data_IF_200506303844
#
_entry.id   IF_200506303844
#
_cell.length_a   1.000
_cell.length_b   1.000
_cell.length_c   1.000
_cell.angle_alpha   90.00
_cell.angle_beta   90.00
_cell.angle_gamma   90.00
#
_symmetry.space_group_name_H-M   'P 1'
#
loop_
_entity.id
_entity.type
_entity.pdbx_description
1 polymer ?
#
# COMPACT_ATOMS: atom_id res chain seq x y z
N UNK A 1 -49.99 33.97 -0.95
CA UNK A 1 -49.17 33.67 -1.69
C UNK A 1 -48.19 33.05 -0.58
N UNK A 2 -48.28 31.78 -0.41
CA UNK A 2 -46.80 31.32 0.77
C UNK A 2 -45.80 30.21 -0.06
N UNK A 3 -44.48 30.91 -0.06
CA UNK A 3 -43.44 30.28 -0.54
C UNK A 3 -43.11 29.06 0.39
N UNK A 4 -43.42 27.82 -0.02
CA UNK A 4 -42.71 26.85 0.87
C UNK A 4 -40.37 26.80 0.37
N UNK A 5 -39.81 27.19 1.45
CA UNK A 5 -38.34 26.70 1.57
C UNK A 5 -38.22 25.10 1.38
N UNK A 6 -37.35 25.28 -0.08
CA UNK A 6 -36.81 23.37 0.37
C UNK A 6 -35.79 23.60 0.71
N UNK A 7 -35.75 22.79 2.03
CA UNK A 7 -34.37 22.69 2.70
C UNK A 7 -33.85 21.36 2.23
N UNK A 8 -33.00 20.88 0.85
CA UNK A 8 -32.42 20.21 0.80
C UNK A 8 -31.80 19.45 1.44
N UNK A 9 -31.64 18.59 2.76
CA UNK A 9 -30.72 17.84 3.74
C UNK A 9 -29.94 16.90 2.75
N UNK A 10 -28.55 17.45 2.67
CA UNK A 10 -27.35 16.53 2.04
C UNK A 10 -27.35 15.55 3.17
N UNK A 11 -27.38 14.12 3.13
CA UNK A 11 -27.16 13.53 4.25
C UNK A 11 -25.44 12.94 3.39
N UNK A 12 -24.60 12.84 4.60
CA UNK A 12 -23.51 12.56 4.12
C UNK A 12 -23.69 10.94 4.92
N UNK A 13 -23.54 9.93 3.77
CA UNK A 13 -23.53 8.86 4.21
C UNK A 13 -21.66 8.33 4.82
N UNK A 14 -21.84 8.26 6.24
CA UNK A 14 -20.77 7.83 6.49
C UNK A 14 -20.55 6.24 6.05
N UNK A 15 -19.25 6.29 5.06
CA UNK A 15 -19.21 4.38 4.54
C UNK A 15 -18.94 3.94 5.77
N UNK A 16 -19.02 2.65 6.60
CA UNK A 16 -18.50 2.05 6.91
C UNK A 16 -16.73 1.52 6.24
N UNK A 17 -16.21 1.59 7.10
CA UNK A 17 -14.36 1.42 6.87
C UNK A 17 -14.50 0.30 6.95
N UNK A 18 -14.52 -0.51 6.08
CA UNK A 18 -14.26 -2.20 5.76
C UNK A 18 -12.71 -1.96 4.91
N UNK A 19 -11.68 -3.24 5.96
CA UNK A 19 -10.74 -3.26 5.13
C UNK A 19 -10.56 -3.91 3.57
N UNK A 20 -9.86 -2.26 2.83
CA UNK A 20 -9.91 -2.30 1.43
C UNK A 20 -8.81 -3.23 1.04
N UNK A 21 -8.80 -3.61 -0.02
CA UNK A 21 -8.40 -4.52 -0.84
C UNK A 21 -7.42 -3.74 -1.79
N UNK A 22 -5.64 -3.52 -2.32
CA UNK A 22 -5.79 -2.73 -2.99
C UNK A 22 -4.66 -3.93 -3.56
N UNK A 23 -4.63 -3.62 -5.38
CA UNK A 23 -3.90 -4.58 -6.27
C UNK A 23 -2.70 -3.98 -7.17
N UNK A 24 -1.30 -4.45 -6.55
CA UNK A 24 -0.01 -4.31 -7.55
C UNK A 24 0.35 -5.37 -8.55
N UNK A 25 0.36 -4.33 -9.70
CA UNK A 25 0.66 -5.46 -10.86
C UNK A 25 1.77 -5.11 -11.57
N UNK A 26 3.13 -5.61 -11.73
CA UNK A 26 4.32 -4.35 -12.79
C UNK A 26 4.08 -4.57 -13.82
N UNK A 27 2.89 -5.27 -14.43
CA UNK A 27 3.04 -5.69 -15.88
C UNK A 27 1.85 -5.20 -16.50
N UNK A 28 1.07 -4.96 -15.62
CA UNK A 28 -0.41 -4.71 -16.22
C UNK A 28 -0.93 -3.16 -15.26
N UNK A 29 -0.30 -2.66 -14.30
CA UNK A 29 -0.49 -1.52 -13.16
C UNK A 29 0.24 -0.46 -14.26
N UNK A 30 -0.32 0.69 -13.99
CA UNK A 30 0.24 1.96 -13.97
C UNK A 30 0.24 3.05 -13.09
N UNK A 31 0.71 4.20 -13.39
CA UNK A 31 1.12 5.28 -12.31
C UNK A 31 -0.08 5.81 -11.72
N UNK A 32 -0.91 5.38 -12.66
CA UNK A 32 -2.55 6.35 -12.28
C UNK A 32 -3.98 5.75 -12.57
N UNK A 33 -3.38 4.40 -11.96
CA UNK A 33 -4.36 3.33 -11.59
C UNK A 33 -4.63 3.88 -10.37
N UNK A 34 -5.86 3.08 -9.75
CA UNK A 34 -6.93 3.77 -8.58
C UNK A 34 -6.72 2.15 -7.55
N UNK A 35 -5.77 1.49 -7.79
CA UNK A 35 -5.48 -0.17 -6.76
C UNK A 35 -6.09 -0.69 -7.23
N UNK A 36 -7.54 -0.74 -8.09
CA UNK A 36 -8.63 -2.01 -8.32
C UNK A 36 -8.41 -3.02 -8.88
N UNK A 37 -8.63 -3.81 -8.96
CA UNK A 37 -8.29 -5.02 -10.22
C UNK A 37 -8.47 -4.28 -11.14
N UNK A 38 -8.89 -3.78 -11.68
CA UNK A 38 -9.23 -2.83 -13.06
C UNK A 38 -8.35 -2.37 -13.55
N UNK A 39 -7.57 -1.46 -12.61
CA UNK A 39 -6.63 0.17 -12.68
C UNK A 39 -5.81 -0.41 -11.52
N UNK A 40 -4.78 -1.61 -11.65
CA UNK A 40 -4.19 -1.72 -10.29
C UNK A 40 -2.91 -0.95 -10.45
N UNK A 41 -1.86 -0.87 -9.37
CA UNK A 41 -0.97 0.26 -9.22
C UNK A 41 0.32 -0.42 -10.32
N UNK A 42 1.63 0.18 -10.57
CA UNK A 42 2.56 -0.43 -10.77
C UNK A 42 3.33 -1.51 -10.08
N UNK A 43 4.25 -1.08 -9.24
CA UNK A 43 5.28 -1.88 -8.20
C UNK A 43 5.19 -1.29 -6.53
N UNK A 44 5.03 -2.17 -5.78
CA UNK A 44 5.12 -1.86 -4.44
C UNK A 44 6.12 -0.81 -4.13
N UNK A 45 7.05 -0.82 -4.82
CA UNK A 45 8.36 0.35 -4.98
C UNK A 45 7.42 1.68 -4.52
N UNK A 46 6.89 1.76 -6.11
CA UNK A 46 6.09 3.09 -6.49
C UNK A 46 4.86 3.37 -5.37
N UNK A 47 3.85 2.23 -4.72
CA UNK A 47 3.79 2.27 -3.72
C UNK A 47 3.93 3.64 -2.64
N UNK A 48 5.00 3.14 -1.84
CA UNK A 48 5.73 3.43 -0.98
C UNK A 48 6.05 5.33 -1.72
N UNK A 49 6.50 5.27 -2.82
CA UNK A 49 7.68 6.24 -3.20
C UNK A 49 6.38 7.53 -3.40
N UNK A 50 5.17 7.09 -4.29
CA UNK A 50 4.31 7.68 -4.57
C UNK A 50 3.65 8.05 -2.98
N UNK A 51 3.61 7.57 -1.88
CA UNK A 51 2.95 8.00 -0.92
C UNK A 51 1.45 7.75 -0.85
N UNK A 52 1.36 6.28 -0.97
CA UNK A 52 -0.63 5.80 -1.40
C UNK A 52 -0.62 5.67 -0.38
N UNK A 53 0.15 5.10 0.82
CA UNK A 53 -0.44 4.63 2.26
C UNK A 53 -0.12 5.91 3.15
N UNK A 54 -0.99 6.28 3.73
CA UNK A 54 -1.44 6.95 4.94
C UNK A 54 -1.03 6.46 6.08
N UNK A 55 -0.31 6.79 6.77
CA UNK A 55 0.39 6.78 8.17
C UNK A 55 0.48 7.36 8.92
N UNK A 56 1.35 7.38 10.27
CA UNK A 56 1.57 8.44 10.75
C UNK A 56 3.31 8.57 11.58
N UNK A 57 3.73 9.30 12.01
CA UNK A 57 5.11 9.18 12.62
C UNK A 57 4.99 8.27 13.95
N UNK A 58 6.86 8.37 14.69
CA UNK A 58 6.59 7.61 16.22
C UNK A 58 5.62 8.74 16.53
N UNK A 59 5.56 10.26 16.65
CA UNK A 59 4.66 10.72 17.54
C UNK A 59 3.10 10.83 17.33
N UNK A 60 2.50 10.32 16.38
CA UNK A 60 1.18 9.90 15.60
C UNK A 60 1.25 11.55 14.73
N UNK A 61 1.82 12.18 14.23
CA UNK A 61 1.96 12.89 13.11
C UNK A 61 1.62 12.07 11.66
N UNK A 62 0.23 12.61 11.13
CA UNK A 62 0.00 11.87 9.86
C UNK A 62 0.82 12.06 8.81
N UNK A 63 1.36 11.24 8.27
CA UNK A 63 2.19 11.15 7.18
C UNK A 63 1.20 10.48 5.71
N UNK A 64 1.34 11.61 4.60
CA UNK A 64 0.89 10.93 3.51
C UNK A 64 -1.30 11.40 3.89
N UNK A 65 -1.73 12.36 4.39
CA UNK A 65 -2.79 12.02 4.48
C UNK A 65 -3.93 11.81 3.56
N UNK A 66 -3.59 12.20 2.40
CA UNK A 66 -4.73 11.76 0.66
C UNK A 66 -4.33 10.20 0.81
N UNK A 67 -3.51 9.22 1.30
CA UNK A 67 -3.13 8.37 0.63
C UNK A 67 -4.26 7.35 1.21
N UNK A 68 -4.97 6.54 -0.09
CA UNK A 68 -5.87 5.34 -0.12
C UNK A 68 -5.96 4.25 0.71
N UNK A 69 -4.50 4.15 0.90
CA UNK A 69 -4.13 2.90 1.79
C UNK A 69 -4.10 3.09 2.84
N UNK A 70 -4.85 2.46 4.10
CA UNK A 70 -4.80 2.72 5.54
C UNK A 70 -4.80 1.63 6.36
N UNK A 71 -4.42 1.60 8.09
CA UNK A 71 -4.64 0.72 8.52
C UNK A 71 -6.02 -0.46 8.72
N UNK A 72 -5.41 -1.40 8.57
CA UNK A 72 -6.32 -2.45 8.15
C UNK A 72 -6.41 -3.15 6.79
N UNK A 73 -5.58 -2.11 5.76
CA UNK A 73 -5.68 -2.77 4.36
C UNK A 73 -4.99 -3.41 3.82
N UNK A 74 -5.24 -4.53 3.05
CA UNK A 74 -4.53 -5.27 2.40
C UNK A 74 -3.53 -4.91 0.35
N UNK A 75 -2.71 -5.31 0.31
CA UNK A 75 -2.21 -5.12 -0.82
C UNK A 75 -1.42 -6.57 -0.91
N UNK A 76 -2.10 -6.58 -2.05
CA UNK A 76 -2.05 -7.86 -2.84
C UNK A 76 -0.96 -7.54 -4.30
N UNK A 77 -0.12 -8.43 -4.25
CA UNK A 77 1.04 -8.08 -5.51
C UNK A 77 0.90 -9.13 -5.58
N UNK A 78 0.48 -9.08 -7.38
CA UNK A 78 0.31 -9.70 -8.85
C UNK A 78 2.11 -10.37 -9.43
N UNK A 79 2.37 -11.38 -9.62
CA UNK A 79 3.90 -12.08 -10.22
C UNK A 79 4.16 -11.10 -11.00
N UNK A 80 5.33 -10.86 -10.85
CA UNK A 80 6.70 -10.06 -11.41
C UNK A 80 7.72 -9.09 -10.71
N UNK A 81 8.35 -8.53 -10.65
CA UNK A 81 9.50 -7.85 -10.16
C UNK A 81 8.79 -6.18 -9.42
N UNK A 82 8.92 -6.39 -8.10
CA UNK A 82 8.19 -5.17 -7.39
C UNK A 82 9.59 -4.09 -7.37
N UNK A 83 10.53 -4.12 -7.36
CA UNK A 83 11.65 -3.18 -6.82
C UNK A 83 11.89 -4.19 -5.28
N UNK A 84 12.20 -2.85 -4.67
CA UNK A 84 11.52 -3.01 -2.85
C UNK A 84 10.79 -2.43 -1.98
N UNK A 85 10.81 -2.83 -0.75
CA UNK A 85 10.29 -2.61 0.14
C UNK A 85 11.48 -1.57 0.97
N UNK A 86 11.12 -0.30 1.26
CA UNK A 86 12.27 0.07 2.01
C UNK A 86 10.89 1.56 2.90
N UNK A 87 10.99 0.90 4.11
CA UNK A 87 9.93 1.69 5.09
C UNK A 87 10.36 2.29 5.96
N UNK A 88 10.78 3.39 6.43
CA UNK A 88 11.40 4.52 7.70
C UNK A 88 10.70 5.48 8.24
N UNK A 89 9.99 4.72 9.50
CA UNK A 89 9.19 5.67 10.43
C UNK A 89 7.71 5.38 9.98
N UNK A 90 7.09 4.27 9.46
CA UNK A 90 5.45 4.61 9.37
C UNK A 90 5.03 3.69 10.81
N UNK A 91 4.56 4.33 11.31
CA UNK A 91 3.43 3.80 12.39
C UNK A 91 1.88 3.95 12.00
N UNK A 92 1.96 2.66 12.06
CA UNK A 92 0.19 2.66 11.43
C UNK A 92 -0.85 2.44 13.11
N UNK A 93 -2.02 2.70 12.19
CA UNK A 93 -3.28 2.55 13.55
C UNK A 93 -3.41 1.06 13.66
N UNK A 94 -3.61 0.32 12.42
CA UNK A 94 -4.11 -0.93 12.51
C UNK A 94 -2.63 -1.94 11.63
N UNK A 95 -3.11 -3.09 11.48
CA UNK A 95 -1.93 -3.71 10.79
C UNK A 95 -2.29 -3.85 9.32
N UNK A 96 -0.91 -2.88 8.64
CA UNK A 96 -1.71 -3.49 6.56
C UNK A 96 -1.12 -4.73 6.25
N UNK A 97 -1.33 -5.42 5.53
CA UNK A 97 -0.81 -5.80 4.96
C UNK A 97 -0.20 -5.78 3.42
N UNK A 98 0.95 -6.61 3.35
CA UNK A 98 1.50 -6.90 2.05
C UNK A 98 1.81 -8.93 1.91
N UNK A 99 1.15 -8.80 0.53
CA UNK A 99 0.90 -10.17 0.24
C UNK A 99 0.71 -10.40 -1.14
N UNK A 100 0.93 -11.58 -1.71
CA UNK A 100 1.04 -12.18 -2.69
C UNK A 100 -0.37 -12.10 -2.87
N UNK A 101 -1.15 -12.27 -4.34
CA UNK A 101 -1.99 -12.48 -4.85
C UNK A 101 -2.33 -14.14 -4.70
N UNK A 102 -3.42 -14.68 -4.77
CA UNK A 102 -3.39 -16.10 -4.72
C UNK A 102 -3.11 -16.65 -6.01
N UNK A 103 -2.54 -17.78 -5.83
CA UNK A 103 -1.31 -18.61 -7.42
C UNK A 103 -0.06 -17.69 -7.76
N UNK A 104 -0.36 -16.48 -7.24
CA UNK A 104 0.95 -15.56 -7.60
C UNK A 104 2.54 -15.53 -6.97
N UNK A 105 3.68 -15.01 -7.08
CA UNK A 105 4.69 -15.13 -6.88
C UNK A 105 5.28 -13.52 -7.29
N UNK A 106 5.26 -12.71 -6.69
CA UNK A 106 5.53 -11.55 -6.47
C UNK A 106 7.29 -11.46 -5.49
N UNK A 107 8.22 -10.85 -6.67
CA UNK A 107 9.98 -11.18 -6.71
C UNK A 107 9.98 -9.41 -6.15
N UNK A 108 10.99 -9.14 -5.24
CA UNK A 108 11.76 -8.37 -4.22
C UNK A 108 12.87 -8.80 -4.39
N UNK A 109 14.05 -7.22 -4.60
CA UNK A 109 15.32 -7.40 -4.11
C UNK A 109 15.31 -7.48 -2.84
N UNK A 110 14.78 -7.18 -1.99
CA UNK A 110 14.75 -6.40 -0.41
C UNK A 110 13.77 -5.56 0.38
N UNK A 111 13.31 -6.67 1.43
CA UNK A 111 12.54 -6.01 2.55
C UNK A 111 12.76 -5.20 3.81
N UNK A 112 12.98 -3.68 3.75
CA UNK A 112 13.82 -3.12 4.62
C UNK A 112 12.54 -2.65 5.68
N UNK A 113 12.20 -2.72 6.93
CA UNK A 113 11.79 -1.76 7.46
C UNK A 113 12.47 -0.96 8.84
N UNK A 114 12.14 0.02 8.81
CA UNK A 114 13.05 0.20 9.99
C UNK A 114 12.26 1.69 11.05
N UNK A 115 12.13 1.35 12.36
CA UNK A 115 11.08 2.51 13.08
C UNK A 115 9.60 2.40 12.08
N UNK A 116 9.48 1.22 12.23
CA UNK A 116 7.60 0.88 11.75
C UNK A 116 7.00 0.54 12.48
N UNK A 117 5.62 0.06 12.77
CA UNK A 117 4.74 -0.52 13.46
C UNK A 117 3.77 -0.95 12.30
N UNK A 118 2.66 -2.31 12.81
CA UNK A 118 2.13 -3.33 12.34
C UNK A 118 1.63 -3.46 10.67
N UNK A 119 3.01 -4.26 10.24
CA UNK A 119 3.17 -4.63 9.06
C UNK A 119 3.26 -6.43 9.34
N UNK A 120 2.27 -6.82 8.12
CA UNK A 120 2.64 -8.00 8.17
C UNK A 120 2.67 -8.26 6.47
N UNK A 121 3.65 -9.12 6.25
CA UNK A 121 4.58 -9.67 4.72
C UNK A 121 4.00 -11.09 4.88
N UNK A 122 3.00 -11.52 3.78
CA UNK A 122 2.61 -12.39 3.19
C UNK A 122 2.96 -13.20 1.73
N UNK A 123 3.62 -14.66 1.49
CA UNK A 123 3.98 -15.36 0.40
C UNK A 123 4.90 -14.44 -0.52
N UNK A 124 5.99 -13.86 -0.15
CA UNK A 124 6.66 -12.62 -0.78
C UNK A 124 8.61 -13.26 -1.30
N UNK A 125 8.67 -13.85 -2.51
CA UNK A 125 10.06 -14.20 -3.04
C UNK A 125 10.91 -13.02 -3.07
N UNK A 126 11.85 -13.09 -2.18
CA UNK A 126 12.86 -11.65 -1.78
C UNK A 126 14.59 -11.69 -1.93
N UNK A 127 14.94 -11.96 -3.10
CA UNK A 127 16.16 -12.06 -3.38
C UNK A 127 16.92 -11.29 -4.42
N UNK A 128 18.03 -10.29 -4.12
CA UNK A 128 18.81 -9.52 -5.03
C UNK A 128 19.17 -9.75 -6.33
N UNK A 129 19.02 -10.95 -6.29
CA UNK A 129 19.28 -11.36 -7.96
C UNK A 129 18.20 -10.88 -8.78
N UNK A 130 17.05 -10.12 -8.45
CA UNK A 130 15.82 -10.18 -9.13
C UNK A 130 15.95 -8.63 -9.69
N UNK A 131 16.93 -7.75 -8.99
CA UNK A 131 17.02 -6.46 -9.70
C UNK A 131 17.67 -6.54 -10.96
N UNK A 132 17.47 -5.52 -12.05
CA UNK A 132 18.26 -5.72 -13.21
C UNK A 132 19.61 -5.75 -13.14
N UNK A 133 20.19 -5.00 -11.99
CA UNK A 133 21.60 -4.55 -11.49
C UNK A 133 21.84 -5.43 -10.15
N UNK A 134 22.83 -6.43 -10.36
CA UNK A 134 22.95 -7.16 -9.33
C UNK A 134 24.01 -6.69 -8.09
N UNK A 135 23.12 -6.45 -6.94
CA UNK A 135 24.08 -5.66 -5.97
C UNK A 135 24.09 -6.49 -4.50
N UNK A 136 25.29 -6.60 -4.01
CA UNK A 136 25.36 -7.49 -2.77
C UNK A 136 24.77 -6.21 -1.43
N UNK A 137 23.81 -6.56 -1.11
CA UNK A 137 23.55 -6.08 0.55
C UNK A 137 22.49 -6.74 1.08
N UNK A 138 21.96 -6.57 2.25
CA UNK A 138 21.00 -7.20 3.26
C UNK A 138 20.00 -7.10 2.80
N UNK A 139 19.36 -8.83 2.43
CA UNK A 139 18.08 -9.33 1.55
C UNK A 139 16.57 -8.59 2.29
N UNK A 140 16.96 -9.02 3.49
CA UNK A 140 15.75 -8.19 4.88
C UNK A 140 16.63 -8.19 5.78
N UNK A 141 15.81 -6.62 6.35
CA UNK A 141 16.24 -5.81 7.77
C UNK A 141 14.76 -5.75 8.24
N UNK A 142 14.78 -5.58 9.28
CA UNK A 142 13.51 -5.09 10.18
C UNK A 142 14.35 -4.84 11.93
N UNK A 143 13.69 -3.81 12.29
CA UNK A 143 14.26 -2.85 13.62
C UNK A 143 13.33 -1.94 13.70
#
# INVERSE_FOLDING_TARGET
MRRYLVVIATMVVARPVWPAVFHVDPLKGSAGGDGSVEQPWGTVQEVFEKGLIRTADRNGRIRNADGPIKGGDTILLHSGYHGEINDRGYHNDQTITIAAAEGHTPRLRRVFFSDSSKWAIRGLTVSPSFAPEYKADRMIYVV
#
